data_IF_768480029073
#
_entry.id   IF_768480029073
#
_cell.length_a   1.000
_cell.length_b   1.000
_cell.length_c   1.000
_cell.angle_alpha   90.00
_cell.angle_beta   90.00
_cell.angle_gamma   90.00
#
_symmetry.space_group_name_H-M   'P 1'
#
loop_
_entity.id
_entity.type
_entity.pdbx_description
1 polymer ?
#
# COMPACT_ATOMS: atom_id res chain seq x y z
N UNK A 1 32.30 39.76 -8.59
CA UNK A 1 32.77 39.34 -6.97
C UNK A 1 33.15 37.50 -7.19
N UNK A 2 34.15 37.55 -6.26
CA UNK A 2 35.32 36.40 -5.85
C UNK A 2 34.36 35.70 -4.73
N UNK A 3 34.00 34.41 -5.10
CA UNK A 3 33.30 33.59 -3.62
C UNK A 3 34.41 32.46 -3.29
N UNK A 4 34.13 31.66 -2.60
CA UNK A 4 35.18 30.59 -2.03
C UNK A 4 34.50 29.32 -2.26
N UNK A 5 32.86 29.28 -2.34
CA UNK A 5 31.57 28.53 -2.65
C UNK A 5 30.74 29.02 -2.86
N UNK A 6 29.73 28.30 -3.83
CA UNK A 6 28.94 28.90 -4.03
C UNK A 6 27.44 27.64 -3.90
N UNK A 7 26.71 27.90 -3.07
CA UNK A 7 25.24 27.32 -2.77
C UNK A 7 24.53 27.36 -4.23
N UNK A 8 23.48 25.57 -4.75
CA UNK A 8 22.94 26.28 -5.84
C UNK A 8 21.80 25.86 -5.08
N UNK A 9 20.65 26.64 -4.98
CA UNK A 9 19.03 26.01 -4.37
C UNK A 9 18.06 26.69 -5.15
N UNK A 10 18.39 26.61 -6.28
CA UNK A 10 17.03 26.71 -7.65
C UNK A 10 16.11 26.09 -7.50
N UNK A 11 15.55 25.20 -6.86
CA UNK A 11 14.54 24.23 -7.26
C UNK A 11 14.61 23.11 -7.84
N UNK A 12 13.80 22.30 -8.36
CA UNK A 12 14.01 21.10 -9.69
C UNK A 12 13.58 21.47 -10.76
N UNK A 13 13.43 21.18 -11.83
CA UNK A 13 13.07 21.53 -12.76
C UNK A 13 12.49 19.80 -13.70
N UNK A 14 11.25 19.73 -14.21
CA UNK A 14 10.40 18.46 -14.72
C UNK A 14 11.32 18.23 -16.04
N UNK A 15 11.82 19.11 -16.55
CA UNK A 15 12.45 18.97 -17.96
C UNK A 15 14.14 19.18 -17.94
N UNK A 16 14.86 18.43 -18.92
CA UNK A 16 16.17 18.52 -19.00
C UNK A 16 16.70 20.08 -19.32
N UNK A 17 16.34 20.21 -20.19
CA UNK A 17 16.11 22.15 -20.59
C UNK A 17 16.54 22.68 -19.01
N UNK A 18 15.66 22.77 -18.40
CA UNK A 18 16.54 23.66 -16.74
C UNK A 18 17.68 23.36 -16.23
N UNK A 19 18.36 22.32 -16.92
CA UNK A 19 19.33 21.66 -16.19
C UNK A 19 20.76 22.06 -17.08
N UNK A 20 20.28 22.52 -18.33
CA UNK A 20 21.31 23.24 -19.55
C UNK A 20 22.85 23.66 -18.66
N UNK A 21 21.99 25.09 -17.92
CA UNK A 21 23.34 25.55 -17.12
C UNK A 21 24.39 24.62 -16.34
N UNK A 22 23.82 23.75 -15.62
CA UNK A 22 24.77 22.99 -14.93
C UNK A 22 25.35 22.04 -16.00
N UNK A 23 24.59 21.46 -16.98
CA UNK A 23 25.34 20.89 -18.14
C UNK A 23 26.70 21.59 -18.61
N UNK A 24 26.72 23.13 -18.81
CA UNK A 24 27.05 23.89 -19.08
C UNK A 24 28.98 24.13 -18.53
N UNK A 25 28.41 23.89 -17.40
CA UNK A 25 29.50 23.90 -15.88
C UNK A 25 30.47 22.16 -15.95
N UNK A 26 29.74 21.70 -16.61
CA UNK A 26 30.78 20.66 -17.13
C UNK A 26 29.75 18.92 -16.10
N UNK A 27 28.55 19.06 -15.75
CA UNK A 27 28.06 18.71 -14.58
C UNK A 27 27.27 17.52 -15.50
N UNK A 28 27.48 16.08 -15.49
CA UNK A 28 26.68 14.95 -16.09
C UNK A 28 25.26 15.03 -15.18
N UNK A 29 24.11 15.09 -16.16
CA UNK A 29 22.63 15.31 -15.61
C UNK A 29 22.03 13.89 -16.41
N UNK A 30 22.08 13.21 -14.97
CA UNK A 30 20.86 12.15 -15.30
C UNK A 30 19.21 12.37 -15.39
N UNK A 31 18.60 11.95 -16.20
CA UNK A 31 17.00 12.63 -17.23
C UNK A 31 16.52 12.69 -15.48
N UNK A 32 15.47 13.10 -15.25
CA UNK A 32 14.54 13.30 -14.10
C UNK A 32 13.12 12.33 -14.49
N UNK A 33 13.24 11.16 -14.17
CA UNK A 33 12.20 10.84 -13.94
C UNK A 33 10.98 11.20 -12.35
N UNK A 34 9.26 10.65 -13.18
CA UNK A 34 8.67 11.04 -11.41
C UNK A 34 8.48 10.22 -10.70
N UNK A 35 8.30 11.44 -9.32
CA UNK A 35 8.94 10.56 -8.11
C UNK A 35 7.26 11.29 -7.47
N UNK A 36 7.06 10.71 -6.31
CA UNK A 36 6.03 11.03 -5.44
C UNK A 36 4.61 11.55 -6.04
N UNK A 37 4.25 10.06 -6.50
CA UNK A 37 2.99 10.03 -6.98
C UNK A 37 1.95 8.79 -6.54
N UNK A 38 0.72 9.04 -6.97
CA UNK A 38 -0.49 8.33 -6.36
C UNK A 38 -0.25 6.82 -7.39
N UNK A 39 -0.90 5.64 -6.95
CA UNK A 39 -0.87 4.88 -7.87
C UNK A 39 -2.53 4.72 -8.47
N UNK A 40 -2.24 4.28 -9.56
CA UNK A 40 -3.85 4.43 -10.81
C UNK A 40 -4.58 3.33 -10.69
N UNK A 41 -5.33 2.63 -10.55
CA UNK A 41 -6.29 1.34 -9.77
C UNK A 41 -7.53 1.09 -10.89
N UNK A 42 -8.14 1.99 -11.88
CA UNK A 42 -8.95 1.56 -12.78
C UNK A 42 -9.71 0.75 -12.69
N UNK A 43 -9.42 -0.28 -12.62
CA UNK A 43 -10.25 -1.75 -12.83
C UNK A 43 -10.36 -2.45 -11.10
N UNK A 44 -9.79 -2.30 -10.27
CA UNK A 44 -10.06 -2.92 -9.20
C UNK A 44 -11.10 -2.20 -8.11
N UNK A 45 -11.82 -3.21 -7.96
CA UNK A 45 -13.11 -2.71 -6.56
C UNK A 45 -12.60 -2.41 -5.68
N UNK A 46 -11.48 -2.09 -4.91
CA UNK A 46 -10.79 -1.21 -3.79
C UNK A 46 -11.31 0.29 -4.02
N UNK A 47 -11.31 0.67 -5.24
CA UNK A 47 -11.68 2.69 -5.40
C UNK A 47 -12.89 2.52 -4.81
N UNK A 48 -13.98 1.19 -4.53
CA UNK A 48 -15.12 1.68 -4.12
C UNK A 48 -15.36 2.23 -2.49
N UNK A 49 -14.09 1.74 -1.90
CA UNK A 49 -13.88 1.93 -0.51
C UNK A 49 -13.00 3.68 -0.59
N UNK A 50 -13.43 4.33 -1.54
CA UNK A 50 -12.88 5.54 -1.35
C UNK A 50 -13.17 6.51 -0.11
N UNK A 51 -12.21 7.60 0.06
CA UNK A 51 -12.03 8.07 1.44
C UNK A 51 -11.53 6.94 3.00
N UNK A 52 -11.42 6.02 2.35
CA UNK A 52 -10.86 5.02 3.76
C UNK A 52 -9.10 5.03 3.69
N UNK A 53 -8.85 5.27 5.09
CA UNK A 53 -7.64 5.58 5.63
C UNK A 53 -7.22 4.14 6.10
N UNK A 54 -6.20 3.72 5.72
CA UNK A 54 -5.61 2.62 6.91
C UNK A 54 -4.31 2.88 7.67
N UNK A 55 -3.88 3.35 9.17
CA UNK A 55 -3.09 4.00 9.33
C UNK A 55 -1.58 3.51 9.39
N UNK A 56 -1.89 2.08 9.61
CA UNK A 56 -0.46 0.93 9.50
C UNK A 56 -0.45 0.04 8.53
N UNK A 57 -0.97 0.55 7.35
CA UNK A 57 -0.50 -0.35 5.99
C UNK A 57 1.04 -0.35 5.51
N UNK A 58 1.40 -1.86 4.99
CA UNK A 58 2.59 -1.91 4.38
C UNK A 58 2.39 -2.57 3.08
N UNK A 59 3.05 -1.49 2.01
CA UNK A 59 2.77 -1.60 0.81
C UNK A 59 3.90 -2.39 0.51
N UNK A 60 3.84 -3.45 -0.65
CA UNK A 60 5.46 -4.09 -1.30
C UNK A 60 5.14 -3.76 -3.11
N UNK A 61 6.15 -3.29 -3.61
CA UNK A 61 6.33 -3.36 -5.29
C UNK A 61 6.61 -4.49 -5.44
N UNK A 62 5.63 -5.81 -6.20
CA UNK A 62 5.87 -6.67 -6.67
C UNK A 62 7.05 -6.86 -7.61
N UNK A 63 7.75 -7.87 -6.99
CA UNK A 63 9.00 -8.08 -8.50
C UNK A 63 10.35 -7.22 -8.29
N UNK A 64 10.68 -6.34 -6.75
CA UNK A 64 11.14 -5.40 -6.46
C UNK A 64 11.42 -5.88 -4.65
N UNK A 65 12.48 -4.90 -4.36
CA UNK A 65 13.12 -5.18 -3.07
C UNK A 65 12.10 -4.10 -2.31
N UNK A 66 11.13 -2.95 -2.74
CA UNK A 66 11.20 -2.01 -2.28
C UNK A 66 9.54 -2.20 -2.19
N UNK A 67 9.92 -1.65 -0.48
CA UNK A 67 8.60 -2.10 0.74
C UNK A 67 8.67 -0.75 1.33
N UNK A 68 7.26 -0.13 1.56
CA UNK A 68 7.38 1.52 2.82
C UNK A 68 6.17 0.40 3.47
N UNK A 69 6.00 1.53 4.54
CA UNK A 69 4.96 1.53 5.33
C UNK A 69 4.53 2.80 6.09
N UNK A 70 3.34 2.92 6.30
CA UNK A 70 2.51 4.08 6.62
C UNK A 70 1.18 4.31 6.93
N UNK A 71 0.29 5.27 6.58
CA UNK A 71 -0.84 5.56 6.04
C UNK A 71 -1.23 5.48 4.84
N UNK A 72 -2.46 4.73 4.37
CA UNK A 72 -2.51 4.08 3.07
C UNK A 72 -3.68 5.25 2.93
N UNK A 73 -4.13 5.82 1.60
CA UNK A 73 -5.43 6.76 2.06
C UNK A 73 -5.84 5.64 0.32
N UNK A 74 -6.95 5.28 -0.16
CA UNK A 74 -8.30 4.61 -0.77
C UNK A 74 -8.59 6.20 -1.60
N UNK A 75 -8.40 6.21 -2.97
CA UNK A 75 -9.37 7.10 -3.63
C UNK A 75 -10.28 6.68 -4.53
N UNK A 76 -10.85 7.55 -5.27
CA UNK A 76 -11.63 7.17 -6.68
C UNK A 76 -10.60 6.74 -7.77
N UNK A 77 -9.39 7.09 -8.08
CA UNK A 77 -8.48 6.47 -8.79
C UNK A 77 -7.93 5.10 -8.27
N UNK A 78 -7.65 4.76 -7.04
CA UNK A 78 -6.70 4.01 -6.27
C UNK A 78 -6.43 4.16 -5.38
N UNK A 79 -5.31 4.40 -5.01
CA UNK A 79 -4.25 4.23 -3.59
C UNK A 79 -3.32 5.99 -3.45
N UNK A 80 -3.19 6.64 -2.38
CA UNK A 80 -2.55 7.16 -2.34
C UNK A 80 -1.77 7.39 -0.76
N UNK A 81 -1.43 8.34 -0.24
CA UNK A 81 -1.17 8.39 1.52
C UNK A 81 0.59 8.33 1.80
N UNK A 82 0.94 8.37 2.56
CA UNK A 82 2.53 8.44 2.35
C UNK A 82 3.45 6.73 2.41
N UNK A 83 2.18 5.68 2.70
CA UNK A 83 2.73 4.33 2.66
C UNK A 83 2.99 4.59 0.82
N UNK A 84 2.26 4.48 0.00
CA UNK A 84 1.96 5.23 -1.21
C UNK A 84 2.90 6.17 -2.12
N UNK A 85 3.36 7.00 -1.59
CA UNK A 85 4.02 8.41 -1.97
C UNK A 85 5.70 8.20 -1.57
N UNK A 86 6.34 7.19 -0.38
CA UNK A 86 7.32 6.83 -0.30
C UNK A 86 7.48 5.77 -1.65
N UNK A 87 6.68 4.57 -1.47
CA UNK A 87 6.59 3.82 -2.33
C UNK A 87 7.13 4.37 -3.99
N UNK A 88 6.47 5.29 -4.24
CA UNK A 88 6.44 6.07 -5.95
C UNK A 88 8.09 6.35 -5.52
N UNK A 89 8.95 7.40 -4.40
CA UNK A 89 9.60 7.92 -4.56
C UNK A 89 11.36 6.83 -4.73
N UNK A 90 10.62 5.55 -3.32
CA UNK A 90 12.09 5.07 -3.87
C UNK A 90 11.87 3.68 -4.92
N UNK A 91 10.41 3.69 -5.57
CA UNK A 91 10.69 2.85 -6.67
C UNK A 91 10.47 3.44 -7.63
N UNK A 92 10.93 5.05 -7.72
CA UNK A 92 10.91 5.61 -9.12
C UNK A 92 11.41 4.87 -10.10
N UNK A 93 12.75 4.54 -10.04
CA UNK A 93 13.65 4.18 -11.28
C UNK A 93 13.04 2.80 -11.84
N UNK A 94 12.76 1.78 -10.86
CA UNK A 94 12.13 0.51 -11.27
C UNK A 94 10.76 0.88 -11.69
N UNK A 95 10.14 1.82 -11.46
CA UNK A 95 8.56 2.13 -11.51
C UNK A 95 8.94 2.70 -13.14
N UNK A 96 9.66 3.27 -13.26
CA UNK A 96 9.93 3.90 -14.62
C UNK A 96 10.65 2.97 -15.33
N UNK A 97 11.49 1.88 -15.30
CA UNK A 97 12.09 0.99 -16.20
C UNK A 97 11.08 -0.40 -16.69
N UNK A 98 10.00 0.08 -15.82
CA UNK A 98 8.61 -0.94 -16.46
C UNK A 98 8.07 -0.20 -16.43
N UNK A 99 7.61 1.00 -17.40
CA UNK A 99 6.79 2.02 -17.92
C UNK A 99 5.93 2.20 -17.00
N UNK A 100 5.60 2.37 -15.79
CA UNK A 100 4.67 2.65 -14.92
C UNK A 100 3.59 1.25 -14.88
N UNK A 101 3.51 0.07 -15.78
CA UNK A 101 2.78 -1.03 -15.23
C UNK A 101 3.48 -2.30 -14.61
N UNK A 102 3.06 -2.15 -12.69
CA UNK A 102 3.07 -2.77 -11.57
C UNK A 102 2.24 -3.29 -11.49
N UNK A 103 2.58 -4.50 -10.11
CA UNK A 103 1.52 -4.43 -9.69
C UNK A 103 2.28 -4.60 -7.69
N UNK A 104 1.44 -3.93 -6.75
CA UNK A 104 1.41 -4.24 -5.50
C UNK A 104 0.28 -5.23 -4.34
N UNK A 105 1.34 -5.52 -3.27
CA UNK A 105 0.72 -6.09 -2.37
C UNK A 105 0.93 -5.15 -1.23
N UNK A 106 -0.35 -5.67 -0.58
CA UNK A 106 -0.57 -4.63 0.22
C UNK A 106 -1.01 -5.69 1.45
N UNK A 107 -0.24 -5.03 3.01
CA UNK A 107 -0.49 -5.75 4.32
C UNK A 107 -1.66 -4.88 5.40
N UNK A 108 -2.23 -5.24 5.42
CA UNK A 108 -3.68 -4.23 5.62
C UNK A 108 -3.33 -3.86 7.55
N UNK A 109 -2.45 -4.81 7.62
CA UNK A 109 -3.09 -5.02 9.92
C UNK A 109 -1.37 -4.89 9.81
N UNK A 110 -0.14 -4.70 8.82
CA UNK A 110 1.23 -4.49 9.35
C UNK A 110 1.93 -5.79 10.11
N UNK A 111 1.29 -7.07 10.63
CA UNK A 111 1.78 -8.03 10.64
C UNK A 111 2.23 -9.03 9.58
N UNK A 112 3.05 -9.88 9.97
CA UNK A 112 3.89 -10.91 8.96
C UNK A 112 3.59 -12.68 9.80
N UNK A 113 3.39 -12.59 10.69
CA UNK A 113 3.79 -13.74 11.34
C UNK A 113 2.14 -14.55 10.85
N UNK A 114 1.93 -15.69 10.06
CA UNK A 114 1.08 -16.07 9.79
C UNK A 114 -0.06 -16.92 10.98
N UNK A 115 1.26 -17.44 12.04
CA UNK A 115 0.72 -18.59 12.66
C UNK A 115 -0.02 -17.65 13.91
N UNK A 116 0.77 -16.25 14.23
CA UNK A 116 0.05 -15.71 15.15
C UNK A 116 -1.48 -14.98 14.93
N UNK A 117 -1.25 -15.24 13.50
CA UNK A 117 -2.56 -14.19 13.18
C UNK A 117 -3.70 -15.69 13.20
N UNK A 118 -3.36 -16.78 12.77
CA UNK A 118 -4.11 -17.93 12.86
C UNK A 118 -4.70 -17.94 14.22
N UNK A 119 -3.98 -17.87 15.21
CA UNK A 119 -3.97 -18.30 16.50
C UNK A 119 -5.22 -17.50 17.59
N UNK A 120 -4.99 -16.24 16.96
CA UNK A 120 -5.70 -14.72 17.32
C UNK A 120 -7.26 -15.22 16.89
N UNK A 121 -7.02 -15.33 15.64
CA UNK A 121 -8.47 -15.43 14.85
C UNK A 121 -9.42 -16.26 15.65
N UNK A 122 -8.10 -18.02 15.76
CA UNK A 122 -9.14 -19.21 16.10
C UNK A 122 -9.26 -18.64 17.60
N UNK A 123 -8.54 -18.20 18.78
CA UNK A 123 -9.03 -17.54 19.87
C UNK A 123 -10.22 -16.70 19.89
N UNK A 124 -10.23 -15.79 19.05
CA UNK A 124 -11.32 -14.63 18.79
C UNK A 124 -12.68 -15.61 18.62
N UNK A 125 -12.70 -16.52 17.53
CA UNK A 125 -13.80 -17.30 17.34
C UNK A 125 -14.15 -18.41 18.81
N UNK A 126 -13.45 -18.58 19.24
CA UNK A 126 -13.90 -19.58 20.86
C UNK A 126 -14.76 -18.82 21.63
N UNK A 127 -14.16 -17.61 21.95
CA UNK A 127 -14.41 -16.19 22.87
C UNK A 127 -15.86 -15.89 22.37
N UNK A 128 -15.89 -15.82 20.85
CA UNK A 128 -16.98 -14.91 20.54
C UNK A 128 -18.13 -15.95 19.59
N UNK A 129 -18.43 -17.19 20.03
CA UNK A 129 -19.00 -18.19 18.67
C UNK A 129 -20.09 -18.07 18.29
N UNK A 130 -21.09 -17.40 18.97
CA UNK A 130 -22.15 -16.65 18.42
C UNK A 130 -21.94 -15.31 17.87
N UNK A 131 -21.07 -14.63 17.46
CA UNK A 131 -21.18 -13.41 17.05
C UNK A 131 -20.60 -13.52 15.45
N UNK A 132 -21.41 -12.49 14.96
CA UNK A 132 -21.22 -12.14 13.86
C UNK A 132 -20.06 -11.49 13.09
N UNK A 133 -19.38 -12.30 12.14
CA UNK A 133 -17.98 -11.91 11.79
C UNK A 133 -17.92 -10.46 11.11
N UNK A 134 -18.94 -10.28 9.81
CA UNK A 134 -19.01 -8.62 10.05
C UNK A 134 -18.72 -7.99 10.71
N UNK A 135 -19.64 -8.29 11.90
CA UNK A 135 -20.08 -6.50 13.08
C UNK A 135 -18.72 -6.67 14.40
N UNK A 136 -18.06 -7.76 14.27
CA UNK A 136 -16.96 -8.32 15.56
C UNK A 136 -15.85 -8.18 14.64
N UNK A 137 -14.88 -7.84 14.22
CA UNK A 137 -13.74 -7.66 14.03
C UNK A 137 -12.66 -8.13 15.09
N UNK A 138 -11.46 -8.92 14.71
CA UNK A 138 -10.16 -8.85 15.90
C UNK A 138 -9.50 -7.69 15.18
N UNK A 139 -8.79 -7.38 13.80
CA UNK A 139 -7.93 -6.44 14.03
C UNK A 139 -8.90 -5.12 13.61
N UNK A 140 -7.53 -3.99 13.93
CA UNK A 140 -7.97 -2.37 14.11
C UNK A 140 -8.15 -1.68 12.32
N UNK A 141 -8.28 -2.62 11.91
CA UNK A 141 -8.94 -2.07 10.32
C UNK A 141 -10.17 -1.68 10.44
N UNK A 142 -10.37 -0.43 9.38
CA UNK A 142 -11.61 0.12 9.53
C UNK A 142 -12.99 -0.66 8.98
N UNK A 143 -14.05 -0.62 9.39
CA UNK A 143 -15.35 -1.93 9.25
C UNK A 143 -15.60 -1.77 7.54
N UNK A 144 -15.74 -0.97 6.92
CA UNK A 144 -15.80 -1.29 5.57
C UNK A 144 -14.60 -1.89 4.78
N UNK A 145 -13.35 -1.70 5.02
CA UNK A 145 -12.35 -2.48 4.45
C UNK A 145 -12.54 -4.06 5.03
N UNK A 146 -12.81 -4.04 6.27
CA UNK A 146 -12.98 -5.96 6.84
C UNK A 146 -14.21 -6.26 6.08
N UNK A 147 -15.08 -5.68 6.19
CA UNK A 147 -16.68 -6.26 4.91
C UNK A 147 -16.24 -6.26 3.05
N UNK A 148 -15.45 -5.54 2.89
CA UNK A 148 -14.57 -6.07 1.65
C UNK A 148 -13.56 -6.82 1.51
N UNK A 149 -12.85 -7.06 2.58
CA UNK A 149 -11.90 -8.36 2.46
C UNK A 149 -12.26 -9.88 2.50
N UNK A 150 -13.40 -9.62 4.02
CA UNK A 150 -14.27 -10.88 3.98
C UNK A 150 -15.56 -11.07 2.59
N UNK A 151 -15.68 -10.71 1.73
CA UNK A 151 -16.10 -10.88 0.77
C UNK A 151 -15.26 -11.41 -0.22
N UNK A 152 -14.14 -10.73 -0.98
CA UNK A 152 -12.88 -10.83 -1.22
C UNK A 152 -12.71 -12.75 -1.44
N UNK A 153 -12.57 -13.35 0.21
CA UNK A 153 -11.96 -14.52 0.45
C UNK A 153 -14.05 -15.36 0.53
N UNK A 154 -15.05 -14.61 -0.15
CA UNK A 154 -16.50 -15.51 0.11
C UNK A 154 -16.87 -15.85 1.41
N UNK A 155 -16.49 -15.10 2.56
CA UNK A 155 -17.18 -15.31 3.82
C UNK A 155 -18.36 -14.17 3.98
N UNK A 156 -19.63 -14.64 4.12
CA UNK A 156 -20.87 -14.28 3.85
C UNK A 156 -20.87 -13.04 5.64
N UNK A 157 -20.67 -12.20 5.79
CA UNK A 157 -20.86 -11.03 7.07
C UNK A 157 -21.89 -11.46 7.67
N UNK A 158 -22.68 -12.82 7.98
CA UNK A 158 -23.73 -12.94 9.11
C UNK A 158 -23.58 -13.88 9.01
N UNK A 159 -22.49 -14.39 8.97
CA UNK A 159 -22.11 -15.58 9.41
C UNK A 159 -21.41 -15.51 11.13
N UNK A 160 -21.53 -16.45 11.50
CA UNK A 160 -21.19 -16.26 13.03
C UNK A 160 -19.21 -17.19 13.16
N UNK A 161 -18.75 -16.76 14.04
CA UNK A 161 -17.30 -16.79 13.97
C UNK A 161 -16.91 -18.25 13.97
N UNK A 162 -17.96 -19.02 14.79
CA UNK A 162 -18.07 -20.84 15.13
C UNK A 162 -17.79 -21.35 13.72
N UNK A 163 -18.94 -20.90 12.54
CA UNK A 163 -19.38 -21.28 11.65
C UNK A 163 -17.65 -20.49 10.41
N UNK A 164 -16.90 -20.45 10.58
CA UNK A 164 -15.59 -19.88 9.90
C UNK A 164 -14.50 -21.38 10.27
N UNK A 165 -14.39 -22.17 9.46
CA UNK A 165 -13.41 -23.08 9.59
C UNK A 165 -12.00 -22.87 8.84
N UNK A 166 -10.94 -23.67 9.49
CA UNK A 166 -9.65 -23.25 9.86
C UNK A 166 -9.02 -22.68 8.29
N UNK A 167 -9.86 -23.12 6.50
CA UNK A 167 -9.55 -22.97 5.62
C UNK A 167 -9.51 -21.77 5.60
N UNK A 168 -10.84 -21.07 5.47
CA UNK A 168 -11.04 -20.37 5.23
C UNK A 168 -10.86 -18.78 6.24
N UNK A 169 -9.86 -19.17 7.56
CA UNK A 169 -9.30 -18.47 8.38
C UNK A 169 -7.91 -18.41 7.76
N UNK A 170 -7.16 -19.23 7.32
CA UNK A 170 -5.88 -18.92 6.36
C UNK A 170 -6.21 -18.05 5.49
N UNK A 171 -7.26 -18.40 4.19
CA UNK A 171 -7.65 -17.32 3.15
C UNK A 171 -7.90 -15.96 4.02
N UNK A 172 -8.24 -15.83 5.34
CA UNK A 172 -8.39 -14.21 5.21
C UNK A 172 -6.91 -13.68 5.58
N UNK A 173 -6.05 -14.60 6.53
CA UNK A 173 -4.99 -14.37 6.87
C UNK A 173 -4.12 -13.59 5.49
N UNK A 174 -3.82 -14.67 3.94
CA UNK A 174 -3.54 -14.29 3.18
C UNK A 174 -3.74 -12.54 2.50
N UNK A 175 -5.02 -12.73 2.74
CA UNK A 175 -5.75 -11.07 2.03
C UNK A 175 -5.65 -10.35 2.96
N UNK A 176 -5.17 -10.45 4.28
CA UNK A 176 -5.25 -9.25 4.67
C UNK A 176 -3.43 -9.02 4.97
N UNK A 177 -2.96 -9.97 4.54
CA UNK A 177 -1.37 -9.86 5.07
C UNK A 177 -0.38 -9.15 3.49
N UNK A 178 -1.10 -10.41 2.43
CA UNK A 178 -0.68 -10.26 0.92
C UNK A 178 -2.03 -9.83 0.14
N UNK A 179 -2.56 -9.17 -0.07
CA UNK A 179 -3.35 -8.25 -0.95
C UNK A 179 -2.84 -8.30 -2.14
N UNK A 180 -3.67 -8.58 -3.33
CA UNK A 180 -2.64 -8.16 -4.34
C UNK A 180 -3.75 -7.97 -5.16
#
# INVERSE_FOLDING_TARGET
QKFDAVIIATGGSPKLKGFEWLHNLGHNIIHPIPSLFTFNMPNESIIELMGLVVEKARVKIKNSKIQTQGPLLVTHWGMSGPAILKASAFGARFLSEHEYQFEIEVNWINETNTDLLFDQLQQFSQLNPHKRIGNHKVFLIPNRLWIFLLSKVEIPVEKKWNEIGKKKFRQLITILTQDN
#
